data_IF_221301972319
#
_entry.id   IF_221301972319
#
_cell.length_a   1.000
_cell.length_b   1.000
_cell.length_c   1.000
_cell.angle_alpha   90.00
_cell.angle_beta   90.00
_cell.angle_gamma   90.00
#
_symmetry.space_group_name_H-M   'P 1'
#
loop_
_entity.id
_entity.type
_entity.pdbx_description
1 polymer ?
#
# COMPACT_ATOMS: atom_id res chain seq x y z
N UNK A 1 13.93 10.84 -15.29
CA UNK A 1 12.88 9.84 -14.99
C UNK A 1 13.10 8.72 -14.27
N UNK A 2 13.04 8.08 -12.99
CA UNK A 2 13.64 7.32 -12.63
C UNK A 2 11.95 6.09 -12.09
N UNK A 3 12.45 4.81 -12.90
CA UNK A 3 11.10 4.00 -12.89
C UNK A 3 10.85 3.61 -11.36
N UNK A 4 9.68 3.90 -10.54
CA UNK A 4 9.54 2.91 -9.28
C UNK A 4 8.75 1.64 -10.02
N UNK A 5 9.34 0.49 -9.19
CA UNK A 5 9.01 -0.78 -9.54
C UNK A 5 7.69 -1.39 -8.46
N UNK A 6 7.98 -0.93 -6.81
CA UNK A 6 6.91 -1.09 -6.17
C UNK A 6 5.71 -0.87 -6.26
N UNK A 7 5.15 -2.24 -6.11
CA UNK A 7 3.55 -2.77 -6.17
C UNK A 7 3.04 -2.02 -7.81
N UNK A 8 4.07 -2.13 -8.89
CA UNK A 8 3.73 -2.03 -10.03
C UNK A 8 3.42 -3.64 -10.60
N UNK A 9 2.83 -4.67 -9.78
CA UNK A 9 2.43 -5.54 -10.16
C UNK A 9 1.07 -5.85 -9.38
N UNK A 10 0.99 -5.42 -8.31
CA UNK A 10 -0.41 -5.17 -7.73
C UNK A 10 -1.78 -5.23 -8.77
N UNK A 11 -2.67 -5.96 -7.85
CA UNK A 11 -3.94 -6.28 -9.18
C UNK A 11 -4.52 -4.87 -9.29
N UNK A 12 -4.27 -3.81 -8.08
CA UNK A 12 -4.94 -2.72 -8.54
C UNK A 12 -4.29 -1.63 -9.26
N UNK A 13 -2.98 -1.63 -9.27
CA UNK A 13 -1.81 -1.17 -10.22
C UNK A 13 -2.36 -1.75 -11.39
N UNK A 14 -2.33 -2.67 -11.59
CA UNK A 14 -2.31 -3.54 -13.50
C UNK A 14 -3.83 -3.36 -13.73
N UNK A 15 -5.27 -3.30 -12.94
CA UNK A 15 -6.35 -2.55 -13.09
C UNK A 15 -6.59 -1.34 -13.42
N UNK A 16 -5.90 -0.28 -12.83
CA UNK A 16 -5.89 1.02 -12.88
C UNK A 16 -5.29 1.59 -14.16
N UNK A 17 -3.98 0.83 -14.64
CA UNK A 17 -3.30 1.05 -15.71
C UNK A 17 -3.81 0.75 -16.70
N UNK A 18 -4.52 -0.26 -16.47
CA UNK A 18 -5.34 -1.11 -17.81
C UNK A 18 -6.52 -0.45 -18.21
N UNK A 19 -6.92 1.05 -17.08
CA UNK A 19 -8.32 0.89 -17.55
C UNK A 19 -8.07 2.44 -17.98
N UNK A 20 -6.94 3.11 -17.28
CA UNK A 20 -6.02 4.43 -17.73
C UNK A 20 -5.34 4.51 -19.41
N UNK A 21 -5.47 3.16 -19.43
CA UNK A 21 -4.45 3.31 -21.16
C UNK A 21 -5.40 3.02 -22.02
N UNK A 22 -6.24 2.04 -22.08
CA UNK A 22 -7.69 1.84 -22.82
C UNK A 22 -8.33 2.85 -22.73
N UNK A 23 -8.85 2.93 -22.09
CA UNK A 23 -9.90 4.40 -22.34
C UNK A 23 -9.51 5.63 -22.22
N UNK A 24 -8.00 6.30 -21.93
CA UNK A 24 -7.54 7.19 -21.90
C UNK A 24 -7.69 8.49 -20.47
N UNK A 25 -8.53 7.65 -19.40
CA UNK A 25 -8.62 7.82 -18.23
C UNK A 25 -7.70 8.61 -17.14
N UNK A 26 -7.79 9.60 -16.29
CA UNK A 26 -7.16 9.95 -15.38
C UNK A 26 -7.94 9.62 -13.86
N UNK A 27 -7.85 9.01 -12.88
CA UNK A 27 -8.50 9.55 -11.85
C UNK A 27 -8.21 10.24 -10.58
N UNK A 28 -9.00 10.68 -9.98
CA UNK A 28 -9.25 11.86 -8.75
C UNK A 28 -9.93 10.68 -7.81
N UNK A 29 -8.74 10.45 -6.26
CA UNK A 29 -9.16 9.95 -5.59
C UNK A 29 -9.35 10.68 -4.07
N UNK A 30 -9.91 10.71 -3.43
CA UNK A 30 -10.42 11.53 -2.18
C UNK A 30 -11.00 10.12 -1.44
N UNK A 31 -10.52 10.81 -0.03
CA UNK A 31 -10.22 9.60 0.75
C UNK A 31 -10.51 10.26 2.38
N UNK A 32 -11.52 9.52 3.11
CA UNK A 32 -11.70 9.75 4.56
C UNK A 32 -11.10 7.91 4.90
N UNK A 33 -10.46 8.78 6.07
CA UNK A 33 -9.01 8.12 6.53
C UNK A 33 -9.69 8.07 8.18
N UNK A 34 -9.74 7.16 9.27
CA UNK A 34 -9.91 6.92 10.51
C UNK A 34 -8.74 5.83 10.77
N UNK A 35 -7.77 6.35 11.53
CA UNK A 35 -7.13 5.75 12.25
C UNK A 35 -6.98 5.01 13.11
N UNK A 36 -6.83 4.05 13.73
CA UNK A 36 -7.31 3.63 15.30
C UNK A 36 -5.92 3.39 15.97
N UNK A 37 -4.90 2.63 15.75
CA UNK A 37 -3.09 2.73 15.76
C UNK A 37 -2.38 2.43 15.41
N UNK A 38 -1.06 2.83 15.63
CA UNK A 38 -0.19 2.22 14.81
C UNK A 38 0.44 1.26 15.81
N UNK A 39 0.79 0.68 15.19
CA UNK A 39 1.68 -1.01 15.27
C UNK A 39 3.55 -0.75 14.82
N UNK A 40 4.14 -1.16 16.06
CA UNK A 40 5.39 -1.12 15.64
C UNK A 40 6.15 -2.71 16.18
N UNK A 41 6.83 -3.36 14.84
CA UNK A 41 7.29 -4.45 15.51
C UNK A 41 8.81 -4.16 16.31
N UNK A 42 8.78 -4.90 17.76
CA UNK A 42 10.04 -4.71 18.18
C UNK A 42 11.18 -5.50 17.60
N UNK A 43 12.30 -4.92 18.22
CA UNK A 43 13.41 -5.43 17.39
C UNK A 43 13.72 -7.05 18.15
N UNK A 44 13.41 -6.83 19.11
CA UNK A 44 13.71 -8.35 19.97
C UNK A 44 12.82 -9.02 20.19
N UNK A 45 11.79 -8.90 18.91
CA UNK A 45 10.81 -10.28 18.44
C UNK A 45 11.90 -11.28 17.58
N UNK A 46 11.54 -12.89 18.00
CA UNK A 46 12.04 -13.72 17.61
C UNK A 46 11.76 -14.12 16.37
N UNK A 47 12.98 -14.70 15.89
CA UNK A 47 12.34 -14.83 14.31
C UNK A 47 11.24 -16.49 14.22
N UNK A 48 10.48 -16.32 13.40
CA UNK A 48 9.61 -17.58 13.06
C UNK A 48 10.48 -18.97 12.89
N UNK A 49 10.51 -20.20 13.53
CA UNK A 49 11.15 -21.17 13.68
C UNK A 49 11.55 -21.57 11.89
N UNK A 50 10.61 -21.82 11.17
CA UNK A 50 10.83 -22.15 9.56
C UNK A 50 11.65 -21.35 9.12
N UNK A 51 11.27 -20.35 9.20
CA UNK A 51 12.45 -19.27 8.43
C UNK A 51 13.93 -18.71 8.86
N UNK A 52 13.99 -19.13 10.17
CA UNK A 52 15.32 -19.39 10.86
C UNK A 52 15.95 -20.75 10.35
N UNK A 53 15.18 -21.95 10.20
CA UNK A 53 15.85 -22.94 9.43
C UNK A 53 16.12 -22.95 8.14
N UNK A 54 15.09 -21.86 7.34
CA UNK A 54 16.17 -22.13 6.10
C UNK A 54 16.66 -21.02 5.67
N UNK A 55 17.09 -19.81 6.25
CA UNK A 55 18.43 -19.46 6.61
C UNK A 55 19.63 -20.29 7.28
N UNK A 56 19.09 -21.31 8.01
CA UNK A 56 20.92 -22.48 8.41
C UNK A 56 21.03 -22.99 6.95
N UNK A 57 19.82 -23.36 6.73
CA UNK A 57 20.15 -24.44 5.06
C UNK A 57 21.06 -23.60 4.24
N UNK A 58 20.46 -22.77 3.97
CA UNK A 58 21.44 -21.47 2.86
C UNK A 58 22.39 -21.34 3.61
N UNK A 59 23.09 -21.26 4.75
CA UNK A 59 24.38 -21.01 5.25
C UNK A 59 25.13 -22.33 5.65
N UNK A 60 24.39 -23.39 5.35
CA UNK A 60 24.99 -24.53 5.29
C UNK A 60 25.53 -25.02 3.92
N UNK A 61 24.76 -24.58 2.80
CA UNK A 61 24.99 -25.06 1.62
C UNK A 61 26.18 -23.96 1.35
N UNK A 62 26.21 -22.92 2.11
CA UNK A 62 27.79 -22.15 1.57
C UNK A 62 28.81 -22.35 2.09
N UNK A 63 28.98 -23.27 3.50
CA UNK A 63 29.93 -23.88 4.18
C UNK A 63 30.25 -24.87 3.48
N UNK A 64 29.41 -25.55 2.48
CA UNK A 64 29.64 -27.27 2.17
C UNK A 64 30.37 -26.55 0.67
N UNK A 65 30.47 -25.59 0.51
CA UNK A 65 30.79 -24.65 -1.05
C UNK A 65 29.97 -25.02 -2.24
N UNK A 66 28.58 -25.30 -2.13
CA UNK A 66 26.96 -25.69 -2.96
C UNK A 66 26.94 -24.44 -3.21
N UNK A 67 26.91 -23.43 -4.22
CA UNK A 67 26.80 -21.86 -4.68
C UNK A 67 25.63 -21.84 -5.17
N UNK A 68 25.44 -23.23 -5.94
CA UNK A 68 24.00 -23.02 -6.64
C UNK A 68 22.66 -23.39 -5.78
N UNK A 69 22.75 -24.23 -4.81
CA UNK A 69 22.61 -24.84 -3.52
C UNK A 69 21.89 -23.71 -3.51
N UNK A 70 22.57 -23.13 -2.68
CA UNK A 70 22.51 -21.20 -1.99
C UNK A 70 22.25 -21.07 -2.74
N UNK A 71 22.27 -20.14 -4.08
CA UNK A 71 21.68 -19.19 -4.94
C UNK A 71 19.75 -19.65 -5.23
N UNK A 72 19.80 -21.01 -5.51
CA UNK A 72 18.34 -21.27 -5.36
C UNK A 72 17.70 -21.61 -4.24
N UNK A 73 18.08 -21.51 -2.99
CA UNK A 73 17.37 -21.67 -1.95
C UNK A 73 17.07 -20.33 -1.52
N UNK A 74 17.87 -19.37 -1.64
CA UNK A 74 17.97 -17.81 -1.36
C UNK A 74 16.46 -17.47 -2.44
N UNK A 75 16.25 -17.73 -3.37
CA UNK A 75 15.26 -17.17 -4.44
C UNK A 75 14.20 -18.20 -4.22
N UNK A 76 13.76 -18.95 -3.39
CA UNK A 76 12.78 -19.89 -2.50
C UNK A 76 12.68 -19.39 -1.48
N UNK A 77 13.37 -18.75 -1.00
CA UNK A 77 13.20 -18.14 0.62
C UNK A 77 12.36 -16.67 -0.13
N UNK A 78 13.09 -15.95 -0.94
CA UNK A 78 12.05 -14.64 -1.37
C UNK A 78 10.55 -14.92 -1.75
N UNK A 79 10.62 -15.67 -2.65
CA UNK A 79 9.68 -16.57 -3.24
C UNK A 79 8.15 -16.47 -1.84
N UNK A 80 8.74 -16.93 -0.71
CA UNK A 80 7.90 -17.61 0.30
C UNK A 80 7.62 -16.82 1.14
N UNK A 81 8.80 -15.66 1.55
CA UNK A 81 8.43 -14.56 2.75
C UNK A 81 8.47 -13.27 1.68
N UNK A 82 8.95 -13.03 0.71
CA UNK A 82 8.63 -11.58 -0.02
C UNK A 82 10.22 -11.21 0.37
N UNK A 83 10.08 -10.02 -0.28
CA UNK A 83 11.96 -8.97 -0.36
C UNK A 83 11.76 -8.54 1.04
N UNK A 84 10.20 -8.19 1.73
CA UNK A 84 10.61 -6.66 2.25
C UNK A 84 9.36 -7.37 3.57
N UNK A 85 9.75 -7.18 5.09
CA UNK A 85 9.16 -7.09 6.55
C UNK A 85 8.35 -6.08 6.31
N UNK A 86 7.50 -5.92 7.01
CA UNK A 86 6.40 -4.66 7.81
C UNK A 86 7.42 -4.59 8.91
N UNK A 87 7.79 -3.34 9.18
CA UNK A 87 8.31 -3.00 10.48
C UNK A 87 7.14 -2.12 11.22
N UNK A 88 6.29 -1.33 10.42
CA UNK A 88 5.44 -0.66 11.32
C UNK A 88 4.31 -0.81 10.52
N UNK A 89 2.53 -0.32 10.80
CA UNK A 89 1.68 -0.74 10.34
C UNK A 89 0.66 -0.01 11.15
N UNK A 90 -0.41 0.96 10.66
CA UNK A 90 -1.33 1.44 10.62
C UNK A 90 -2.92 1.16 10.45
N UNK A 91 -3.38 1.05 11.58
CA UNK A 91 -4.82 0.10 11.21
C UNK A 91 -6.36 1.08 11.60
N UNK A 92 -6.91 0.67 11.32
CA UNK A 92 -8.14 1.45 11.09
C UNK A 92 -8.98 1.61 9.99
N UNK A 93 -9.58 1.97 9.94
CA UNK A 93 -10.73 2.26 8.10
C UNK A 93 -10.67 3.16 7.44
N UNK A 94 -10.81 2.91 6.19
CA UNK A 94 -11.10 4.14 4.94
C UNK A 94 -12.13 3.72 4.08
N UNK A 95 -12.61 5.13 3.58
CA UNK A 95 -13.59 5.26 2.42
C UNK A 95 -13.00 5.98 1.52
N UNK A 96 -12.82 5.45 0.02
CA UNK A 96 -12.31 6.02 -0.82
C UNK A 96 -13.30 6.43 -2.15
N UNK A 97 -13.66 7.30 -2.64
CA UNK A 97 -13.92 7.48 -3.97
C UNK A 97 -12.65 7.84 -4.92
N UNK A 98 -13.04 6.71 -6.23
CA UNK A 98 -12.26 6.89 -7.19
C UNK A 98 -13.25 7.78 -7.99
N UNK A 99 -13.14 8.82 -8.48
CA UNK A 99 -14.21 9.00 -10.27
C UNK A 99 -13.14 8.89 -11.30
N UNK A 100 -13.08 8.52 -12.38
CA UNK A 100 -12.43 8.48 -13.57
C UNK A 100 -12.97 9.60 -14.54
N UNK A 101 -12.24 10.13 -15.31
CA UNK A 101 -12.26 11.18 -16.28
C UNK A 101 -11.61 11.26 -17.38
N UNK A 102 -12.02 11.70 -18.85
CA UNK A 102 -10.80 11.88 -20.16
C UNK A 102 -9.83 12.64 -19.36
N UNK A 103 -8.70 12.41 -19.13
CA UNK A 103 -6.91 12.43 -19.25
C UNK A 103 -6.97 14.06 -20.26
N UNK A 104 -7.14 14.22 -21.27
CA UNK A 104 -7.09 15.44 -21.72
C UNK A 104 -8.03 16.54 -21.40
N UNK A 105 -9.15 16.05 -20.76
CA UNK A 105 -9.81 17.51 -20.48
C UNK A 105 -8.87 18.40 -19.19
N UNK A 106 -8.63 17.03 -18.14
CA UNK A 106 -8.19 17.34 -16.81
C UNK A 106 -6.55 18.14 -17.29
N UNK A 107 -6.03 17.90 -18.10
CA UNK A 107 -4.54 18.51 -18.13
C UNK A 107 -4.51 19.20 -19.21
N UNK A 108 -6.10 19.81 -19.89
CA UNK A 108 -5.72 21.46 -20.72
C UNK A 108 -5.20 22.50 -20.48
N UNK A 109 -5.36 22.61 -18.98
CA UNK A 109 -4.30 23.40 -18.55
C UNK A 109 -4.46 23.24 -16.76
N UNK A 110 -3.19 23.93 -15.79
CA UNK A 110 -3.34 23.81 -14.68
C UNK A 110 -4.64 24.46 -13.66
N UNK A 111 -5.02 25.46 -14.47
CA UNK A 111 -6.20 26.00 -14.55
C UNK A 111 -7.49 25.23 -14.07
N UNK A 112 -7.55 24.78 -14.70
CA UNK A 112 -8.71 23.30 -15.29
C UNK A 112 -8.14 22.43 -13.95
N UNK A 113 -7.00 21.69 -14.05
CA UNK A 113 -6.66 20.82 -13.15
C UNK A 113 -7.17 21.50 -11.65
N UNK A 114 -6.52 22.14 -11.13
CA UNK A 114 -7.07 22.88 -9.74
C UNK A 114 -7.96 22.95 -9.37
N UNK A 115 -9.06 23.60 -10.51
CA UNK A 115 -10.74 23.63 -10.05
C UNK A 115 -11.33 22.55 -10.39
N UNK A 116 -10.99 21.59 -11.25
CA UNK A 116 -11.50 20.13 -11.23
C UNK A 116 -11.44 19.50 -9.83
N UNK A 117 -10.00 19.39 -9.25
CA UNK A 117 -9.54 18.94 -7.78
C UNK A 117 -10.38 19.29 -6.53
N UNK A 118 -10.77 21.15 -6.88
CA UNK A 118 -11.51 21.57 -5.90
C UNK A 118 -13.03 21.01 -5.97
N UNK A 119 -13.44 20.92 -6.87
CA UNK A 119 -14.62 20.75 -7.16
C UNK A 119 -15.18 18.81 -6.87
N UNK A 120 -14.14 18.45 -6.86
CA UNK A 120 -14.09 16.96 -6.72
C UNK A 120 -13.82 16.51 -4.98
N UNK A 121 -13.55 17.69 -4.26
CA UNK A 121 -13.27 17.43 -3.04
C UNK A 121 -15.01 17.94 -2.47
N UNK A 122 -14.86 18.99 -3.25
CA UNK A 122 -16.34 19.70 -2.76
C UNK A 122 -17.33 18.82 -2.86
N UNK A 123 -17.40 18.08 -4.06
CA UNK A 123 -18.66 17.07 -4.22
C UNK A 123 -18.42 16.26 -3.27
N UNK A 124 -17.21 15.53 -2.99
CA UNK A 124 -17.31 14.47 -1.90
C UNK A 124 -17.47 14.66 -0.45
N UNK A 125 -17.03 16.14 0.10
CA UNK A 125 -17.60 16.97 1.40
C UNK A 125 -19.14 16.55 1.39
N UNK A 126 -19.71 16.82 0.33
CA UNK A 126 -20.80 17.10 0.33
C UNK A 126 -21.82 15.54 0.45
N UNK A 127 -21.49 15.00 -0.14
CA UNK A 127 -21.57 13.75 -0.68
C UNK A 127 -21.58 13.05 0.71
N UNK A 128 -20.64 13.12 1.21
CA UNK A 128 -20.63 12.64 2.78
C UNK A 128 -21.28 13.37 3.91
N UNK A 129 -21.54 14.21 4.00
CA UNK A 129 -22.06 15.22 4.69
C UNK A 129 -21.13 15.79 5.75
N UNK A 130 -19.92 16.19 5.68
CA UNK A 130 -18.62 16.15 6.09
C UNK A 130 -19.06 17.85 7.01
N UNK A 131 -18.01 17.86 8.31
CA UNK A 131 -18.54 19.34 8.29
C UNK A 131 -17.68 20.25 7.31
N UNK A 132 -18.18 21.69 7.52
CA UNK A 132 -17.17 22.58 6.38
C UNK A 132 -16.44 22.54 6.72
N UNK A 133 -15.46 22.48 7.76
CA UNK A 133 -13.64 22.35 8.88
C UNK A 133 -13.25 21.37 7.54
N UNK A 134 -13.71 20.98 6.92
CA UNK A 134 -12.53 19.40 5.98
C UNK A 134 -12.80 20.52 4.71
N UNK A 135 -13.17 21.43 4.38
CA UNK A 135 -13.18 22.25 3.44
C UNK A 135 -11.92 22.86 3.17
N UNK A 136 -10.89 23.03 2.46
CA UNK A 136 -9.70 23.69 2.18
C UNK A 136 -9.90 24.95 0.85
N UNK A 137 -10.57 24.74 0.48
CA UNK A 137 -11.00 25.34 -0.39
C UNK A 137 -12.36 26.83 -0.27
N UNK A 138 -12.49 28.20 -0.85
CA UNK A 138 -13.28 29.09 -0.94
C UNK A 138 -14.71 27.80 -1.53
N UNK A 139 -15.38 28.35 -1.07
CA UNK A 139 -17.11 27.49 -1.21
C UNK A 139 -16.98 27.71 -3.16
N UNK A 140 -16.89 26.40 -3.10
CA UNK A 140 -17.05 26.16 -4.94
C UNK A 140 -18.45 26.54 -5.55
N UNK A 141 -18.77 27.33 -6.31
CA UNK A 141 -20.00 27.47 -6.71
C UNK A 141 -20.72 25.94 -6.97
N UNK A 142 -22.11 26.02 -7.37
CA UNK A 142 -22.76 24.50 -7.36
C UNK A 142 -22.74 24.36 -8.83
N UNK A 143 -22.68 25.40 -9.89
CA UNK A 143 -22.19 24.98 -11.34
C UNK A 143 -21.06 24.49 -11.37
N UNK A 144 -19.64 25.00 -10.51
CA UNK A 144 -18.44 23.90 -11.06
C UNK A 144 -18.73 22.80 -10.10
N UNK A 145 -19.09 22.74 -9.13
CA UNK A 145 -19.15 20.70 -9.03
C UNK A 145 -19.86 20.15 -9.62
N UNK A 146 -21.41 20.71 -10.37
CA UNK A 146 -22.31 19.79 -11.17
C UNK A 146 -21.43 19.65 -12.77
N UNK A 147 -20.54 20.80 -12.93
CA UNK A 147 -19.55 20.60 -14.76
C UNK A 147 -19.15 19.88 -14.05
N UNK A 148 -18.34 19.36 -12.53
CA UNK A 148 -17.37 18.52 -12.68
C UNK A 148 -18.31 17.11 -12.30
N UNK A 149 -19.21 17.00 -11.84
CA UNK A 149 -19.48 15.55 -11.88
C UNK A 149 -20.36 15.26 -13.20
N UNK A 150 -20.97 16.01 -14.32
CA UNK A 150 -21.06 15.57 -15.49
C UNK A 150 -19.88 15.26 -16.40
N UNK A 151 -18.67 15.63 -15.99
CA UNK A 151 -17.75 15.25 -16.38
C UNK A 151 -16.84 13.45 -15.73
N UNK A 152 -17.03 13.02 -14.60
CA UNK A 152 -16.74 11.65 -14.31
C UNK A 152 -18.01 10.50 -14.99
N UNK A 153 -16.51 10.21 -15.87
CA UNK A 153 -17.13 8.81 -17.05
C UNK A 153 -17.56 7.83 -15.92
N UNK A 154 -16.78 7.21 -14.89
CA UNK A 154 -17.35 6.28 -13.91
C UNK A 154 -17.09 6.92 -12.47
N UNK A 155 -17.38 6.26 -11.23
CA UNK A 155 -17.13 6.34 -9.87
C UNK A 155 -17.48 5.23 -9.42
N UNK A 156 -16.77 5.26 -8.97
CA UNK A 156 -16.49 3.65 -7.69
C UNK A 156 -15.84 4.29 -6.02
N UNK A 157 -16.89 3.68 -5.53
CA UNK A 157 -16.52 4.08 -4.00
C UNK A 157 -16.21 2.61 -3.22
N UNK A 158 -15.42 2.75 -2.26
CA UNK A 158 -14.72 1.72 -1.45
C UNK A 158 -14.70 1.84 -0.01
N UNK A 159 -15.23 0.99 0.74
CA UNK A 159 -14.98 0.98 1.89
C UNK A 159 -14.34 -0.04 2.36
N UNK A 160 -13.60 0.42 3.43
CA UNK A 160 -12.67 -1.23 4.19
C UNK A 160 -12.73 -0.60 5.17
N UNK A 161 -12.47 -1.94 6.41
CA UNK A 161 -12.73 -1.65 7.98
C UNK A 161 -14.22 -1.40 8.63
N UNK A 162 -14.10 -1.71 9.60
CA UNK A 162 -15.46 -1.91 9.99
C UNK A 162 -16.41 -2.43 9.31
N UNK A 163 -17.86 -2.10 9.64
CA UNK A 163 -18.85 -2.70 8.47
C UNK A 163 -18.48 -1.74 7.26
N UNK A 164 -19.39 -2.42 6.13
CA UNK A 164 -19.79 -1.97 5.39
C UNK A 164 -20.50 -1.00 5.18
N UNK A 165 -19.86 0.29 4.69
CA UNK A 165 -20.55 1.53 4.69
C UNK A 165 -22.05 1.62 3.32
N UNK A 166 -22.83 2.01 3.83
CA UNK A 166 -24.38 2.24 2.96
C UNK A 166 -23.85 4.48 3.21
N UNK A 167 -24.75 4.36 1.72
CA UNK A 167 -24.90 5.56 1.77
C UNK A 167 -25.22 6.50 2.57
N UNK A 168 -26.60 5.90 3.29
CA UNK A 168 -27.57 6.66 4.07
C UNK A 168 -27.24 6.53 5.72
N UNK A 169 -26.00 5.61 5.73
CA UNK A 169 -25.72 5.82 7.35
C UNK A 169 -25.01 6.61 7.77
N UNK A 170 -25.01 7.19 9.29
CA UNK A 170 -23.95 8.10 9.52
C UNK A 170 -22.32 8.01 9.56
N UNK A 171 -21.59 9.03 9.40
CA UNK A 171 -20.17 8.36 9.41
C UNK A 171 -19.26 7.90 10.67
N UNK A 172 -20.05 8.59 11.54
CA UNK A 172 -19.71 8.52 12.99
C UNK A 172 -20.13 6.98 13.40
N UNK A 173 -21.79 6.39 13.01
CA UNK A 173 -22.32 4.81 12.67
C UNK A 173 -20.84 4.17 12.57
N UNK A 174 -20.28 3.86 11.30
CA UNK A 174 -19.41 3.44 10.86
C UNK A 174 -18.44 3.44 11.17
N UNK A 175 -17.77 4.50 11.66
CA UNK A 175 -16.28 4.91 12.97
C UNK A 175 -16.30 3.63 13.95
N UNK A 176 -17.30 4.21 14.39
CA UNK A 176 -17.64 2.89 15.67
C UNK A 176 -17.45 1.82 15.48
N UNK A 177 -17.83 1.33 14.38
CA UNK A 177 -17.50 -0.61 13.83
C UNK A 177 -15.61 -0.83 13.66
N UNK A 178 -15.31 -0.20 13.59
CA UNK A 178 -13.96 0.42 12.92
C UNK A 178 -13.16 -0.71 13.98
N UNK A 179 -12.91 -0.25 15.13
CA UNK A 179 -12.15 -0.74 16.52
C UNK A 179 -12.93 -2.37 16.49
N UNK A 180 -14.05 -2.74 15.97
CA UNK A 180 -14.11 -4.34 16.04
C UNK A 180 -13.57 -4.83 14.67
N UNK A 181 -13.23 -3.92 14.05
CA UNK A 181 -12.96 -4.93 12.46
C UNK A 181 -11.87 -4.16 12.25
N UNK A 182 -10.97 -3.56 12.02
CA UNK A 182 -9.80 -2.70 11.70
C UNK A 182 -9.38 -3.43 10.49
N UNK A 183 -8.84 -2.85 9.41
CA UNK A 183 -8.00 -3.11 8.71
C UNK A 183 -6.92 -2.40 8.33
N UNK A 184 -5.42 -3.06 7.88
CA UNK A 184 -4.24 -2.35 7.62
C UNK A 184 -4.25 -1.47 6.19
N UNK A 185 -4.32 -0.08 6.57
CA UNK A 185 -4.41 1.52 6.40
C UNK A 185 -2.85 1.29 5.46
N UNK A 186 -1.91 1.39 6.31
CA UNK A 186 -0.16 1.46 5.62
C UNK A 186 -0.02 0.80 6.23
N UNK A 187 1.96 0.22 5.33
CA UNK A 187 2.55 -0.41 6.32
C UNK A 187 3.67 0.22 5.64
N UNK A 188 4.78 0.34 6.23
CA UNK A 188 6.32 0.81 6.25
C UNK A 188 6.93 -0.31 6.18
N UNK A 189 7.94 -0.51 5.13
CA UNK A 189 8.50 -2.03 4.88
C UNK A 189 9.91 -1.79 5.01
N UNK A 190 10.40 -2.51 5.36
CA UNK A 190 12.13 -2.25 5.17
C UNK A 190 12.65 -4.11 4.53
N UNK A 191 13.20 -3.83 4.09
CA UNK A 191 13.92 -5.25 3.65
C UNK A 191 14.61 -6.25 4.57
N UNK A 192 14.18 -7.50 4.29
CA UNK A 192 14.10 -8.99 5.05
C UNK A 192 14.57 -8.67 5.64
N UNK A 193 16.02 -8.97 5.26
CA UNK A 193 17.18 -9.45 5.88
C UNK A 193 17.88 -8.22 6.90
N UNK A 194 16.60 -7.07 7.57
CA UNK A 194 16.99 -6.03 8.41
C UNK A 194 16.10 -6.47 9.54
N UNK A 195 15.54 -7.18 8.88
CA UNK A 195 14.34 -7.94 10.70
C UNK A 195 15.32 -9.39 11.16
N UNK A 196 16.42 -9.38 10.41
CA UNK A 196 17.12 -10.97 10.98
C UNK A 196 18.67 -10.28 11.77
N UNK A 197 18.72 -10.44 13.56
CA UNK A 197 19.73 -10.52 14.19
C UNK A 197 20.33 -11.93 14.01
N UNK A 198 21.32 -11.91 13.72
CA UNK A 198 22.51 -13.01 13.29
C UNK A 198 22.65 -14.01 14.48
N UNK A 199 22.41 -12.72 15.53
CA UNK A 199 22.99 -13.50 17.50
C UNK A 199 21.91 -14.22 17.70
N UNK A 200 20.88 -14.14 16.86
CA UNK A 200 19.03 -15.55 16.67
C UNK A 200 19.54 -16.68 16.77
N UNK A 201 20.37 -16.79 15.46
CA UNK A 201 20.55 -18.17 14.86
C UNK A 201 22.19 -18.58 15.35
N UNK A 202 21.95 -19.38 16.29
CA UNK A 202 23.27 -20.12 17.20
C UNK A 202 23.63 -21.26 16.27
N UNK A 203 22.65 -21.89 15.96
CA UNK A 203 23.17 -23.52 15.66
C UNK A 203 23.78 -23.61 14.41
N UNK A 204 24.80 -22.54 13.65
CA UNK A 204 25.88 -22.08 12.74
C UNK A 204 26.45 -20.90 12.84
N UNK A 205 27.92 -20.46 13.02
CA UNK A 205 29.35 -19.99 12.73
C UNK A 205 28.39 -18.58 12.12
N UNK A 206 28.26 -17.30 13.01
CA UNK A 206 27.81 -15.81 12.59
C UNK A 206 28.29 -15.61 10.86
N UNK A 207 29.52 -16.32 10.76
CA UNK A 207 29.31 -15.42 9.53
C UNK A 207 29.07 -16.34 8.20
N UNK A 208 28.86 -17.38 8.34
CA UNK A 208 27.96 -18.19 7.26
C UNK A 208 26.12 -17.52 7.55
N UNK A 209 25.81 -17.01 8.41
CA UNK A 209 24.65 -16.16 8.73
C UNK A 209 24.88 -15.07 8.11
N UNK A 210 25.51 -14.32 7.97
CA UNK A 210 26.10 -13.00 7.30
C UNK A 210 25.81 -13.21 5.76
N UNK A 211 27.02 -14.40 5.71
CA UNK A 211 26.96 -15.07 3.92
C UNK A 211 25.64 -15.37 3.21
N UNK A 212 24.67 -16.03 3.91
CA UNK A 212 23.71 -16.33 3.84
C UNK A 212 22.31 -15.09 3.27
N UNK A 213 22.24 -14.20 4.72
CA UNK A 213 21.50 -12.88 4.58
C UNK A 213 22.30 -12.30 3.21
N UNK A 214 23.68 -12.13 2.74
CA UNK A 214 24.13 -11.56 1.40
C UNK A 214 23.22 -11.91 0.01
N UNK A 215 23.27 -13.75 0.38
CA UNK A 215 22.68 -14.32 -1.10
C UNK A 215 21.73 -13.77 -0.93
N UNK A 216 21.07 -13.74 0.17
CA UNK A 216 19.39 -13.28 0.35
C UNK A 216 19.47 -12.34 -0.10
N UNK A 217 19.74 -11.02 -0.24
CA UNK A 217 19.66 -9.85 -0.83
C UNK A 217 20.43 -9.60 -2.13
N UNK A 218 21.05 -10.38 -2.59
CA UNK A 218 21.26 -10.96 -4.13
C UNK A 218 19.98 -11.60 -5.05
N UNK A 219 19.58 -12.50 -3.98
CA UNK A 219 17.98 -13.06 -4.78
C UNK A 219 16.80 -12.14 -4.93
N UNK A 220 16.68 -11.09 -3.84
CA UNK A 220 16.18 -9.75 -3.66
C UNK A 220 16.35 -8.91 -5.01
N UNK A 221 17.26 -8.70 -5.12
CA UNK A 221 17.63 -7.81 -6.33
C UNK A 221 17.39 -8.41 -7.17
N UNK A 222 18.18 -9.51 -7.69
CA UNK A 222 17.11 -10.09 -9.08
C UNK A 222 15.20 -10.32 -9.25
N UNK A 223 15.20 -10.33 -7.91
CA UNK A 223 13.63 -9.79 -8.05
C UNK A 223 12.70 -8.96 -8.75
N UNK A 224 13.70 -7.53 -7.85
CA UNK A 224 12.87 -6.26 -8.29
C UNK A 224 13.25 -5.86 -9.62
#
# INVERSE_FOLDING_TARGET
>A
MGFGVSASFSKQFRELKERQGREQTVTIRNEIIHTTADVLLLRSCPLDKQLKSEIIDIASYIRRDEPIKAMYASQVFVLRYGTHYTSRFRIGGRIAEENYMISQELYSSDMVKKTTQAAAKASFIGKFSLPASYSTTNSMASTDIQNYERKVLQRQITSRGGQPYLMDMPLKEWQSTIDDNPVILQRMVENITMAIDPKQIYEIEEDYVFKALEEINRAITTYV
#
